data_IF_778790608349
#
_entry.id   IF_778790608349
#
_cell.length_a   1.000
_cell.length_b   1.000
_cell.length_c   1.000
_cell.angle_alpha   90.00
_cell.angle_beta   90.00
_cell.angle_gamma   90.00
#
_symmetry.space_group_name_H-M   'P 1'
#
loop_
_entity.id
_entity.type
_entity.pdbx_description
1 polymer ?
#
# COMPACT_ATOMS: atom_id res chain seq x y z
N UNK A 1 -19.84 8.67 63.55
CA UNK A 1 -19.07 9.95 63.71
C UNK A 1 -18.95 10.63 62.16
N UNK A 2 -19.41 11.00 61.28
CA UNK A 2 -20.46 12.77 61.56
C UNK A 2 -20.43 12.91 59.68
N UNK A 3 -21.78 12.70 59.42
CA UNK A 3 -22.55 13.76 59.06
C UNK A 3 -22.28 14.55 57.54
N UNK A 4 -23.28 13.94 56.53
CA UNK A 4 -23.41 15.20 55.78
C UNK A 4 -23.65 16.39 55.43
N UNK A 5 -22.97 17.17 54.44
CA UNK A 5 -24.24 18.67 54.44
C UNK A 5 -24.55 18.94 53.59
N UNK A 6 -25.78 19.29 53.52
CA UNK A 6 -26.67 19.71 52.15
C UNK A 6 -27.27 21.11 52.13
N UNK A 7 -27.56 21.31 51.11
CA UNK A 7 -27.90 23.45 51.22
C UNK A 7 -26.80 24.02 50.90
N UNK A 8 -26.60 25.15 49.63
CA UNK A 8 -28.10 25.87 49.00
C UNK A 8 -28.28 26.39 48.59
N UNK A 9 -29.89 26.40 47.84
CA UNK A 9 -30.42 26.85 46.25
C UNK A 9 -30.40 28.50 46.83
N UNK A 10 -30.01 29.87 45.90
CA UNK A 10 -30.02 30.87 46.16
C UNK A 10 -31.02 31.17 44.55
N UNK A 11 -32.29 31.68 44.71
CA UNK A 11 -33.69 31.87 43.37
C UNK A 11 -33.52 33.15 43.80
N UNK A 12 -33.28 34.07 42.70
CA UNK A 12 -33.51 35.43 42.25
C UNK A 12 -34.49 35.54 41.42
N UNK A 13 -35.78 36.26 41.60
CA UNK A 13 -36.83 36.26 41.28
C UNK A 13 -37.00 38.45 40.69
N UNK A 14 -37.91 38.39 40.09
CA UNK A 14 -37.77 40.36 39.71
C UNK A 14 -37.55 41.18 38.76
N UNK A 15 -37.79 42.06 37.90
CA UNK A 15 -39.22 41.63 37.66
C UNK A 15 -39.28 42.60 35.91
N UNK A 16 -40.08 42.48 35.42
CA UNK A 16 -40.63 43.13 34.03
C UNK A 16 -39.84 43.92 33.44
N UNK A 17 -39.83 44.37 32.26
CA UNK A 17 -39.66 45.52 31.98
C UNK A 17 -40.12 45.35 30.25
N UNK A 18 -41.54 45.73 29.68
CA UNK A 18 -41.65 45.74 28.34
C UNK A 18 -41.16 47.03 27.80
N UNK A 19 -40.78 46.16 26.25
CA UNK A 19 -40.20 47.14 25.27
C UNK A 19 -39.90 46.40 23.96
N UNK A 20 -40.38 46.80 23.39
CA UNK A 20 -41.11 46.49 21.93
C UNK A 20 -40.52 47.60 20.90
N UNK A 21 -38.86 46.92 20.56
CA UNK A 21 -37.94 47.07 19.27
C UNK A 21 -37.82 46.30 18.07
N UNK A 22 -38.05 46.60 17.10
CA UNK A 22 -37.97 46.14 15.62
C UNK A 22 -36.31 45.73 15.86
N UNK A 23 -36.03 44.36 15.19
CA UNK A 23 -35.04 44.46 14.77
C UNK A 23 -34.13 45.51 13.63
N UNK A 24 -32.70 45.44 13.75
CA UNK A 24 -32.20 45.95 12.42
C UNK A 24 -31.92 44.54 12.07
N UNK A 25 -32.27 44.71 10.59
CA UNK A 25 -31.81 43.27 9.65
C UNK A 25 -30.21 43.01 9.72
N UNK A 26 -30.20 41.65 9.95
CA UNK A 26 -29.01 41.69 9.96
C UNK A 26 -28.05 41.88 8.63
N UNK A 27 -27.55 42.39 8.20
CA UNK A 27 -26.98 42.48 6.75
C UNK A 27 -25.17 41.06 6.85
N UNK A 28 -25.53 40.13 6.47
CA UNK A 28 -24.85 38.98 6.74
C UNK A 28 -23.86 39.21 5.29
N UNK A 29 -22.58 39.96 5.58
CA UNK A 29 -21.65 40.38 4.49
C UNK A 29 -21.47 38.91 4.18
N UNK A 30 -21.97 38.60 3.20
CA UNK A 30 -21.65 37.50 2.49
C UNK A 30 -20.10 37.24 1.82
N UNK A 31 -19.06 37.11 2.80
CA UNK A 31 -17.72 36.84 2.50
C UNK A 31 -17.85 35.75 1.54
N UNK A 32 -17.70 35.88 0.44
CA UNK A 32 -17.17 34.84 -0.25
C UNK A 32 -15.87 34.35 -0.68
N UNK A 33 -15.54 33.68 0.49
CA UNK A 33 -13.82 33.11 0.68
C UNK A 33 -13.84 31.92 -0.84
N UNK A 34 -13.27 32.67 -1.92
CA UNK A 34 -12.83 32.11 -2.76
C UNK A 34 -11.75 30.70 -2.03
N UNK A 35 -12.45 29.67 -2.49
CA UNK A 35 -12.05 28.36 -1.49
C UNK A 35 -11.29 27.60 -3.13
N UNK A 36 -10.62 28.24 -3.43
CA UNK A 36 -9.81 27.86 -4.43
C UNK A 36 -9.22 26.46 -3.93
N UNK A 37 -10.30 25.17 -4.73
CA UNK A 37 -9.47 24.22 -4.59
C UNK A 37 -8.94 23.61 -5.45
N UNK A 38 -7.24 23.99 -4.91
CA UNK A 38 -6.27 23.37 -4.78
C UNK A 38 -6.52 22.12 -5.71
N UNK A 39 -6.69 21.58 -6.69
CA UNK A 39 -6.93 20.12 -7.05
C UNK A 39 -5.01 19.75 -6.71
N UNK A 40 -5.54 18.83 -5.83
CA UNK A 40 -4.26 18.22 -5.46
C UNK A 40 -3.29 17.46 -6.86
N UNK A 41 -2.67 18.18 -7.67
CA UNK A 41 -2.33 17.53 -8.69
C UNK A 41 -1.25 16.45 -7.55
N UNK A 42 -2.05 15.02 -8.24
CA UNK A 42 -1.68 13.77 -7.67
C UNK A 42 -0.17 13.53 -8.91
N UNK A 43 1.07 13.35 -7.72
CA UNK A 43 2.42 13.06 -8.71
C UNK A 43 1.97 11.51 -9.32
N UNK A 44 2.12 11.18 -10.83
CA UNK A 44 2.24 9.79 -11.22
C UNK A 44 2.66 8.78 -10.30
N UNK A 45 2.62 7.62 -10.48
CA UNK A 45 3.17 6.31 -9.48
C UNK A 45 4.49 6.33 -10.61
N UNK A 46 5.81 6.16 -10.07
CA UNK A 46 6.90 5.92 -10.29
C UNK A 46 7.66 4.05 -9.97
N UNK A 47 7.07 4.04 -9.23
CA UNK A 47 7.67 2.51 -9.02
C UNK A 47 6.56 1.71 -8.10
N UNK A 48 6.75 0.56 -8.04
CA UNK A 48 5.63 -0.48 -7.41
C UNK A 48 6.60 -1.67 -6.70
N UNK A 49 6.43 -1.61 -5.35
CA UNK A 49 6.71 -2.43 -4.60
C UNK A 49 6.52 -3.71 -4.39
N UNK A 50 6.49 -4.87 -4.64
CA UNK A 50 5.33 -5.90 -4.37
C UNK A 50 5.96 -7.19 -3.36
N UNK A 51 5.49 -7.63 -2.42
CA UNK A 51 5.44 -8.87 -2.18
C UNK A 51 5.35 -9.93 -2.70
N UNK A 52 5.98 -11.11 -3.08
CA UNK A 52 5.34 -12.29 -3.33
C UNK A 52 4.64 -13.39 -3.06
N UNK A 53 4.87 -13.91 -2.41
CA UNK A 53 3.88 -15.40 -1.73
C UNK A 53 3.09 -14.70 -1.44
N UNK A 54 2.06 -15.18 -1.83
CA UNK A 54 0.12 -15.16 -1.26
C UNK A 54 -0.11 -13.32 -1.69
N UNK A 55 0.58 -12.79 -2.66
CA UNK A 55 0.59 -11.19 -3.07
C UNK A 55 0.90 -11.37 -4.86
N UNK A 56 1.85 -11.90 -5.33
CA UNK A 56 2.00 -12.36 -7.01
C UNK A 56 1.63 -13.67 -7.48
N UNK A 57 2.21 -14.55 -6.25
CA UNK A 57 1.45 -15.76 -6.45
C UNK A 57 -0.02 -15.81 -5.54
N UNK A 58 -0.49 -17.01 -5.59
CA UNK A 58 -1.99 -17.32 -4.91
C UNK A 58 -1.59 -18.23 -3.81
N UNK A 59 -0.34 -18.89 -3.87
CA UNK A 59 0.17 -19.28 -2.62
C UNK A 59 1.31 -19.06 -2.21
N UNK A 60 1.94 -19.79 -1.03
CA UNK A 60 2.88 -19.38 0.08
C UNK A 60 3.90 -20.34 -0.99
N UNK A 61 4.92 -20.37 -1.99
CA UNK A 61 5.80 -21.15 -2.60
C UNK A 61 6.96 -21.51 -1.79
N UNK A 62 7.35 -20.45 -1.04
CA UNK A 62 8.41 -21.06 0.49
C UNK A 62 7.80 -22.10 1.34
N UNK A 63 6.48 -22.07 1.97
CA UNK A 63 6.06 -22.99 2.48
C UNK A 63 6.11 -24.22 1.61
N UNK A 64 5.17 -24.16 0.52
CA UNK A 64 4.76 -25.14 -0.13
C UNK A 64 6.24 -26.46 -0.87
N UNK A 65 7.43 -25.34 -1.08
CA UNK A 65 8.29 -26.07 -1.52
C UNK A 65 9.71 -26.11 -0.11
N UNK A 66 9.43 -26.34 0.97
CA UNK A 66 9.61 -26.40 2.31
C UNK A 66 10.88 -25.47 2.80
N UNK A 67 11.12 -24.63 2.38
CA UNK A 67 12.13 -23.45 1.83
C UNK A 67 13.63 -24.23 1.39
N UNK A 68 13.33 -25.05 0.31
CA UNK A 68 14.18 -25.02 -0.47
C UNK A 68 15.32 -23.99 -1.20
N UNK A 69 15.91 -24.08 -1.77
CA UNK A 69 16.58 -22.79 -2.73
C UNK A 69 16.46 -23.14 -4.45
N UNK A 70 16.36 -24.23 -4.64
CA UNK A 70 16.32 -24.82 -5.74
C UNK A 70 15.07 -25.40 -5.91
N UNK A 71 14.26 -25.06 -6.51
CA UNK A 71 12.76 -25.11 -7.19
C UNK A 71 13.39 -26.00 -9.07
N UNK A 72 13.77 -25.95 -9.53
CA UNK A 72 14.36 -26.44 -10.41
C UNK A 72 13.96 -27.42 -11.17
N UNK A 73 13.56 -28.78 -9.82
CA UNK A 73 12.76 -29.93 -9.98
C UNK A 73 11.26 -29.97 -10.21
N UNK A 74 10.75 -28.56 -10.23
CA UNK A 74 9.67 -28.28 -10.17
C UNK A 74 8.74 -28.47 -11.58
N UNK A 75 7.56 -29.10 -12.27
CA UNK A 75 7.36 -28.59 -13.51
C UNK A 75 6.57 -27.43 -13.82
N UNK A 76 6.58 -26.71 -14.92
CA UNK A 76 6.30 -25.06 -15.40
C UNK A 76 4.55 -25.37 -14.82
N UNK A 77 3.71 -26.43 -15.08
CA UNK A 77 2.55 -26.65 -14.24
C UNK A 77 2.07 -26.27 -13.00
N UNK A 78 3.24 -26.56 -12.21
CA UNK A 78 3.34 -25.99 -10.63
C UNK A 78 3.67 -24.81 -10.05
N UNK A 79 4.53 -24.11 -10.86
CA UNK A 79 4.30 -22.68 -10.76
C UNK A 79 2.66 -21.75 -11.52
N UNK A 80 2.36 -22.09 -12.74
CA UNK A 80 0.98 -21.72 -13.11
C UNK A 80 0.14 -21.93 -12.12
N UNK A 81 0.07 -23.33 -11.41
CA UNK A 81 -1.10 -23.17 -10.36
C UNK A 81 -0.69 -22.70 -9.42
N UNK A 82 0.75 -21.99 -9.05
CA UNK A 82 0.96 -21.49 -8.08
C UNK A 82 0.87 -20.01 -8.08
N UNK A 83 0.92 -18.94 -9.38
CA UNK A 83 0.01 -17.87 -9.42
C UNK A 83 -1.17 -18.18 -9.87
N UNK A 84 -2.20 -18.67 -9.75
CA UNK A 84 -3.19 -19.00 -9.64
C UNK A 84 -3.96 -18.86 -11.16
N UNK A 85 -3.54 -19.82 -12.12
CA UNK A 85 -3.63 -20.78 -13.11
C UNK A 85 -3.53 -19.48 -14.33
N UNK A 86 -3.49 -20.06 -15.73
CA UNK A 86 -2.78 -19.42 -16.85
C UNK A 86 -3.46 -17.80 -16.97
N UNK A 87 -4.90 -18.03 -16.98
CA UNK A 87 -5.62 -16.82 -17.00
C UNK A 87 -5.53 -16.00 -16.20
N UNK A 88 -4.80 -15.99 -14.58
CA UNK A 88 -4.37 -15.11 -14.03
C UNK A 88 -3.05 -14.36 -13.99
N UNK A 89 -1.85 -15.54 -14.72
CA UNK A 89 -0.79 -15.12 -15.00
C UNK A 89 -1.03 -14.01 -16.67
N UNK A 90 -1.63 -14.39 -17.37
CA UNK A 90 -2.03 -13.75 -18.57
C UNK A 90 -2.53 -12.12 -18.15
N UNK A 91 -3.41 -11.82 -17.11
CA UNK A 91 -3.75 -10.86 -16.21
C UNK A 91 -2.65 -9.88 -15.55
N UNK A 92 -1.64 -10.89 -15.05
CA UNK A 92 -0.62 -10.42 -14.37
C UNK A 92 0.54 -9.56 -15.81
N UNK A 93 0.42 -10.67 -16.47
CA UNK A 93 1.70 -10.01 -17.57
C UNK A 93 1.16 -8.33 -18.34
N UNK A 94 -0.40 -8.48 -18.38
CA UNK A 94 -0.94 -6.89 -18.75
C UNK A 94 -1.03 -6.32 -18.02
N UNK A 95 -1.13 -6.78 -16.54
CA UNK A 95 -0.55 -5.58 -15.51
C UNK A 95 0.77 -5.10 -15.84
N UNK A 96 1.90 -5.69 -15.72
CA UNK A 96 3.29 -4.93 -15.84
C UNK A 96 3.51 -4.86 -17.40
N UNK A 97 3.28 -4.83 -18.26
CA UNK A 97 3.21 -4.37 -19.71
C UNK A 97 2.45 -2.90 -19.16
N UNK A 98 1.36 -2.68 -19.13
CA UNK A 98 0.96 -1.34 -18.59
C UNK A 98 1.90 -0.66 -17.98
N UNK A 99 2.39 -1.16 -16.51
CA UNK A 99 3.39 -0.72 -16.01
C UNK A 99 4.49 -0.13 -16.67
N UNK A 100 5.42 -1.07 -16.96
CA UNK A 100 6.32 -0.74 -18.13
C UNK A 100 6.28 0.35 -18.82
N UNK A 101 4.83 -0.06 -20.26
CA UNK A 101 4.77 0.95 -20.41
C UNK A 101 4.56 2.75 -20.45
N UNK A 102 4.20 2.99 -19.22
CA UNK A 102 3.67 3.73 -18.17
C UNK A 102 5.60 4.09 -18.16
N UNK A 103 6.96 3.32 -18.08
CA UNK A 103 7.85 3.56 -17.00
C UNK A 103 8.10 3.63 -15.46
N UNK A 104 6.96 2.74 -15.16
CA UNK A 104 6.89 2.57 -13.59
C UNK A 104 7.87 1.24 -13.39
N UNK A 105 9.05 1.92 -12.39
CA UNK A 105 9.71 0.70 -11.95
C UNK A 105 8.91 -0.55 -10.97
N UNK A 106 9.25 -1.66 -11.56
CA UNK A 106 8.46 -2.89 -11.16
C UNK A 106 9.47 -3.64 -9.59
N UNK A 107 9.59 -3.73 -8.07
CA UNK A 107 10.96 -4.40 -7.08
C UNK A 107 10.12 -4.97 -6.68
N UNK A 108 10.52 -6.42 -6.35
CA UNK A 108 10.34 -7.52 -5.58
C UNK A 108 10.93 -7.04 -3.78
N UNK A 109 10.22 -7.00 -3.13
CA UNK A 109 10.78 -7.45 -1.71
C UNK A 109 9.95 -8.72 -0.93
N UNK A 110 10.89 -9.66 -0.80
CA UNK A 110 10.64 -11.17 -0.44
C UNK A 110 11.38 -11.90 0.57
N UNK A 111 10.52 -12.80 1.52
CA UNK A 111 11.02 -13.33 2.12
C UNK A 111 11.56 -15.12 1.72
N UNK A 112 11.07 -14.89 0.45
CA UNK A 112 11.53 -16.09 -0.29
C UNK A 112 13.11 -16.34 -1.15
N UNK A 113 13.61 -17.16 -1.12
CA UNK A 113 14.81 -17.32 -1.47
C UNK A 113 14.76 -16.43 -3.13
N UNK A 114 15.98 -15.80 -3.59
CA UNK A 114 16.24 -14.52 -4.83
C UNK A 114 15.94 -15.94 -5.58
N UNK A 115 16.88 -16.60 -5.76
CA UNK A 115 16.69 -17.72 -7.02
C UNK A 115 15.42 -18.53 -7.34
N UNK A 116 14.72 -18.71 -5.78
CA UNK A 116 13.28 -19.29 -6.20
C UNK A 116 12.34 -18.42 -6.70
N UNK A 117 12.10 -16.93 -6.53
CA UNK A 117 11.51 -15.96 -6.97
C UNK A 117 11.89 -15.71 -8.37
N UNK A 118 12.80 -15.94 -8.65
CA UNK A 118 13.64 -15.64 -10.13
C UNK A 118 12.69 -16.55 -11.38
N UNK A 119 13.82 -17.67 -10.16
CA UNK A 119 12.52 -19.25 -11.13
C UNK A 119 11.23 -19.27 -11.26
N UNK A 120 10.68 -18.88 -10.52
CA UNK A 120 9.05 -18.89 -10.39
C UNK A 120 8.47 -18.04 -11.69
N UNK A 121 9.17 -16.34 -11.90
CA UNK A 121 8.94 -15.84 -12.53
C UNK A 121 9.23 -15.97 -14.23
N UNK A 122 10.66 -16.28 -14.25
CA UNK A 122 11.04 -17.30 -15.26
C UNK A 122 9.96 -18.18 -16.13
N UNK A 123 9.43 -18.97 -15.32
CA UNK A 123 8.33 -20.32 -15.41
C UNK A 123 7.36 -19.73 -15.61
N UNK A 124 6.69 -18.37 -15.68
CA UNK A 124 5.38 -17.82 -15.84
C UNK A 124 5.58 -16.64 -17.10
N UNK A 125 7.02 -16.56 -17.30
CA UNK A 125 6.95 -15.34 -18.15
C UNK A 125 6.92 -13.74 -17.48
N UNK A 126 6.91 -13.87 -16.69
CA UNK A 126 6.85 -12.77 -15.88
C UNK A 126 8.25 -11.83 -15.42
N UNK A 127 9.43 -12.91 -15.72
CA UNK A 127 10.80 -12.25 -14.99
C UNK A 127 11.29 -10.68 -16.02
N UNK A 128 10.70 -10.77 -17.36
CA UNK A 128 10.87 -9.66 -18.01
C UNK A 128 10.64 -8.47 -17.79
N UNK A 129 9.53 -8.33 -16.70
CA UNK A 129 9.30 -7.05 -16.25
C UNK A 129 10.15 -6.78 -15.01
N UNK A 130 11.07 -7.49 -14.62
CA UNK A 130 12.10 -6.89 -13.37
C UNK A 130 13.12 -6.95 -14.22
N UNK A 131 13.93 -5.99 -13.45
CA UNK A 131 15.71 -5.65 -13.86
C UNK A 131 15.96 -6.56 -12.35
N UNK A 132 16.99 -7.16 -12.93
CA UNK A 132 17.45 -8.36 -12.02
C UNK A 132 18.23 -7.90 -10.87
N UNK A 133 18.56 -6.53 -10.43
CA UNK A 133 18.83 -6.14 -9.47
C UNK A 133 17.36 -5.65 -8.58
N UNK A 134 16.66 -5.48 -9.17
CA UNK A 134 15.21 -5.21 -8.54
C UNK A 134 14.58 -6.19 -7.34
N UNK A 135 14.83 -7.37 -7.20
CA UNK A 135 14.59 -8.47 -6.56
C UNK A 135 15.27 -9.12 -5.46
N UNK A 136 14.67 -8.48 -4.19
CA UNK A 136 15.20 -8.58 -3.12
C UNK A 136 14.39 -9.77 -2.40
N UNK A 137 15.59 -11.20 -2.60
CA UNK A 137 14.70 -12.34 -1.72
C UNK A 137 15.06 -12.58 -0.35
N UNK A 138 15.14 -13.51 1.08
CA UNK A 138 15.56 -13.04 2.00
C UNK A 138 16.83 -13.40 2.25
N UNK A 139 17.74 -13.87 1.47
CA UNK A 139 19.17 -14.20 0.74
C UNK A 139 19.76 -12.72 0.21
N UNK A 140 19.30 -11.70 -0.29
CA UNK A 140 19.72 -10.32 -0.63
C UNK A 140 20.56 -9.87 0.25
N UNK A 141 21.83 -8.58 0.08
CA UNK A 141 22.75 -8.31 0.68
C UNK A 141 21.64 -7.18 2.13
N UNK A 142 20.48 -6.51 0.92
CA UNK A 142 19.92 -5.11 1.16
C UNK A 142 19.20 -5.63 2.74
N UNK A 143 18.25 -6.87 2.11
CA UNK A 143 17.20 -7.42 3.12
C UNK A 143 17.46 -8.05 4.33
N UNK A 144 19.07 -8.77 4.53
CA UNK A 144 19.95 -9.30 5.16
C UNK A 144 20.13 -7.96 5.89
N UNK A 145 20.88 -7.13 5.70
CA UNK A 145 21.80 -5.70 6.29
C UNK A 145 20.05 -5.17 6.99
N UNK A 146 19.04 -4.97 7.16
CA UNK A 146 17.81 -4.62 7.39
C UNK A 146 17.57 -5.81 8.36
N UNK A 147 17.72 -6.75 8.66
CA UNK A 147 17.27 -7.85 9.30
C UNK A 147 16.36 -8.34 8.92
N UNK A 148 15.62 -8.29 7.78
CA UNK A 148 14.18 -8.38 7.27
C UNK A 148 13.31 -7.34 7.27
N UNK A 149 13.34 -6.33 7.64
CA UNK A 149 12.51 -5.20 8.15
C UNK A 149 12.43 -4.78 6.48
N UNK A 150 11.30 -5.25 5.59
CA UNK A 150 11.09 -4.90 4.15
C UNK A 150 10.91 -3.46 3.74
N UNK A 151 10.39 -2.54 5.08
CA UNK A 151 9.84 -1.14 4.78
C UNK A 151 11.33 -0.41 4.76
N UNK A 152 12.56 -0.63 5.61
CA UNK A 152 13.69 -0.51 5.05
C UNK A 152 14.49 -0.14 4.07
N UNK A 153 14.32 -1.21 3.40
CA UNK A 153 14.76 -1.69 1.90
C UNK A 153 14.06 -0.62 1.15
N UNK A 154 12.52 -1.00 0.79
CA UNK A 154 11.60 0.18 0.19
C UNK A 154 12.02 1.59 0.29
N UNK A 155 12.71 1.53 1.92
CA UNK A 155 13.49 3.61 2.10
C UNK A 155 14.45 3.95 1.12
N UNK A 156 15.45 2.69 1.46
CA UNK A 156 16.66 2.86 0.61
C UNK A 156 16.68 3.47 -1.14
N UNK A 157 15.87 2.28 -1.22
CA UNK A 157 15.43 2.22 -2.76
C UNK A 157 14.73 3.36 -2.93
N UNK A 158 13.79 4.21 -2.38
CA UNK A 158 13.34 5.56 -2.75
C UNK A 158 14.07 6.42 -2.85
N UNK A 159 15.01 6.20 -1.50
CA UNK A 159 16.35 7.50 -1.18
C UNK A 159 17.08 7.21 -2.76
N UNK A 160 17.70 6.22 -3.07
CA UNK A 160 18.75 6.26 -4.00
C UNK A 160 17.85 6.84 -5.52
N UNK A 161 16.52 7.10 -5.68
CA UNK A 161 16.00 7.53 -6.42
C UNK A 161 15.44 8.56 -6.71
N UNK A 162 15.42 9.04 -5.34
CA UNK A 162 14.78 10.67 -4.89
C UNK A 162 12.88 10.26 -5.37
N UNK A 163 12.67 9.00 -5.13
CA UNK A 163 11.17 8.51 -5.21
C UNK A 163 10.63 9.45 -4.12
N UNK A 164 9.53 10.58 -4.36
CA UNK A 164 8.87 10.57 -2.47
C UNK A 164 7.20 9.59 -2.37
N UNK A 165 6.97 9.73 -1.58
CA UNK A 165 5.67 8.69 -0.78
C UNK A 165 4.39 8.58 -1.38
N UNK A 166 4.16 9.50 -2.78
CA UNK A 166 2.88 9.91 -3.90
C UNK A 166 3.19 8.87 -4.99
N UNK A 167 4.74 8.89 -5.25
CA UNK A 167 5.02 8.38 -6.22
C UNK A 167 5.66 6.63 -6.25
N UNK A 168 4.97 6.58 -5.03
CA UNK A 168 5.48 4.89 -4.62
C UNK A 168 4.13 4.14 -3.51
N UNK A 169 4.16 2.90 -3.97
CA UNK A 169 3.66 2.03 -3.69
C UNK A 169 3.84 0.66 -3.14
N UNK A 170 3.51 -0.21 -1.75
CA UNK A 170 3.66 -0.98 -1.69
C UNK A 170 2.83 -2.59 -1.70
N UNK A 171 3.02 -2.96 -1.82
CA UNK A 171 1.74 -4.38 -2.45
C UNK A 171 1.83 -5.76 -1.53
N UNK A 172 1.67 -5.91 -0.23
CA UNK A 172 1.94 -6.68 0.76
C UNK A 172 0.51 -7.61 1.12
N UNK A 173 0.41 -9.05 1.54
CA UNK A 173 -0.39 -9.83 2.32
C UNK A 173 -0.62 -9.87 3.59
N UNK A 174 0.92 -9.12 3.95
CA UNK A 174 1.40 -9.32 5.97
C UNK A 174 0.38 -7.66 5.90
N UNK A 175 -0.59 -8.03 6.87
CA UNK A 175 -0.80 -6.65 7.63
C UNK A 175 0.58 -6.03 8.70
N UNK A 176 1.07 -7.30 9.45
CA UNK A 176 2.04 -6.72 9.84
C UNK A 176 3.25 -5.53 8.86
N UNK A 177 3.96 -6.12 7.85
CA UNK A 177 4.82 -5.45 6.62
C UNK A 177 3.71 -4.13 6.50
N UNK A 178 2.71 -4.02 6.51
CA UNK A 178 2.30 -2.64 5.71
C UNK A 178 1.69 -2.08 7.15
N UNK A 179 1.23 -2.21 8.24
CA UNK A 179 1.81 -0.99 9.34
C UNK A 179 3.41 -0.56 9.80
N UNK A 180 4.19 -1.66 9.44
CA UNK A 180 5.36 -1.08 9.23
C UNK A 180 6.14 0.18 8.85
N UNK A 181 5.25 0.02 7.69
CA UNK A 181 5.03 0.85 6.08
C UNK A 181 4.28 1.81 6.18
N UNK A 182 3.08 1.56 6.89
CA UNK A 182 2.55 3.52 7.08
C UNK A 182 2.95 3.55 8.53
N UNK A 183 3.32 3.07 9.50
CA UNK A 183 4.04 3.95 10.67
C UNK A 183 5.19 4.73 10.28
N UNK A 184 6.43 3.95 9.64
CA UNK A 184 7.57 4.89 9.01
C UNK A 184 6.92 5.94 8.17
N UNK A 185 5.47 5.64 7.61
CA UNK A 185 5.24 6.66 6.55
C UNK A 185 6.30 6.80 5.22
N UNK A 186 6.97 5.71 4.91
CA UNK A 186 7.88 4.96 3.76
C UNK A 186 7.19 5.45 2.77
N UNK A 187 5.98 4.73 2.18
CA UNK A 187 5.25 4.91 0.76
C UNK A 187 3.69 4.65 0.98
N UNK A 188 2.62 4.82 -0.28
CA UNK A 188 2.10 4.51 -0.30
C UNK A 188 1.70 2.56 0.15
N UNK A 189 0.07 2.52 0.45
CA UNK A 189 0.37 1.34 0.64
C UNK A 189 -1.14 0.63 0.29
N UNK A 190 -1.16 -0.74 -0.62
CA UNK A 190 -2.26 -1.58 -0.52
C UNK A 190 -1.97 -3.23 -0.05
N UNK A 191 -3.03 -3.44 0.78
CA UNK A 191 -2.91 -4.57 1.86
C UNK A 191 -3.56 -5.55 0.97
N UNK A 192 -2.72 -7.21 0.72
CA UNK A 192 -3.97 -7.68 0.08
C UNK A 192 -4.30 -8.35 1.09
N UNK A 193 -5.55 -8.15 1.21
CA UNK A 193 -6.53 -8.85 2.73
C UNK A 193 -6.42 -10.31 2.77
N UNK A 194 -6.73 -10.97 1.30
CA UNK A 194 -7.63 -12.51 1.31
C UNK A 194 -6.32 -13.55 1.60
N UNK A 195 -5.04 -12.98 1.09
CA UNK A 195 -3.95 -13.71 0.32
C UNK A 195 -3.82 -14.87 -0.19
N UNK A 196 -4.27 -14.10 -1.27
CA UNK A 196 -4.54 -15.13 -2.58
C UNK A 196 -4.25 -14.58 -3.66
N UNK A 197 -3.30 -14.04 -3.39
CA UNK A 197 -2.54 -13.23 -4.39
C UNK A 197 -3.62 -11.67 -4.85
N UNK A 198 -3.40 -10.63 -5.65
CA UNK A 198 -3.49 -9.54 -6.12
C UNK A 198 -4.64 -9.89 -7.00
N UNK A 199 -6.07 -9.67 -6.57
CA UNK A 199 -7.31 -9.42 -7.45
C UNK A 199 -7.33 -8.49 -8.36
N UNK A 200 -8.37 -8.39 -9.24
CA UNK A 200 -8.82 -7.59 -10.65
C UNK A 200 -8.88 -6.39 -9.87
N UNK A 201 -9.51 -5.84 -8.92
CA UNK A 201 -9.93 -4.53 -8.07
C UNK A 201 -8.03 -3.91 -7.83
N UNK A 202 -7.19 -4.79 -7.24
CA UNK A 202 -5.74 -4.46 -7.11
C UNK A 202 -5.07 -3.92 -8.25
N UNK A 203 -5.64 -4.69 -9.17
CA UNK A 203 -4.35 -4.30 -10.42
C UNK A 203 -5.12 -3.04 -11.13
N UNK A 204 -6.78 -2.82 -11.29
CA UNK A 204 -6.88 -1.83 -11.50
C UNK A 204 -6.68 -0.29 -10.49
N UNK A 205 -6.60 -0.84 -9.22
CA UNK A 205 -6.63 0.54 -8.67
C UNK A 205 -5.06 0.70 -8.97
N UNK A 206 -3.77 -0.14 -8.85
CA UNK A 206 -2.52 0.22 -8.70
C UNK A 206 -2.21 0.82 -10.36
N UNK A 207 -2.46 0.32 -11.48
CA UNK A 207 -3.15 1.08 -12.93
C UNK A 207 -3.58 2.18 -12.93
N UNK A 208 -4.39 2.86 -12.27
CA UNK A 208 -5.32 4.08 -11.97
C UNK A 208 -4.66 5.20 -11.45
N UNK A 209 -3.03 4.97 -10.81
CA UNK A 209 -2.38 5.61 -10.42
C UNK A 209 -1.03 6.34 -11.69
N UNK A 210 -1.36 5.67 -12.72
CA UNK A 210 -0.38 5.99 -14.15
C UNK A 210 -0.82 7.21 -14.49
N UNK A 211 0.23 7.76 -15.41
CA UNK A 211 -0.11 8.85 -16.18
C UNK A 211 -1.08 8.78 -17.09
N UNK A 212 -2.25 9.58 -16.99
CA UNK A 212 -2.67 9.60 -18.40
C UNK A 212 -2.47 10.56 -19.58
#
# INVERSE_FOLDING_TARGET
>A
MRQAIIVLIATFLFISGCGLVDPPASQAESTKKDLSVEEKIQKPLQIVFYDFDQTLSVIHIFHETKGVEDVSGKNDQFFIDAFGGKERVDRLKKHFERLAKAEVKCVIVSYGYTAVIKESLTRVGLIEFFEEEAIFGRDSEALIRVKGQKHKVISEEMDSESISYKEAIFVDDSKKNIDECEKDGTCRILHVYERRGLTERDLVFIEGGLNK
#
